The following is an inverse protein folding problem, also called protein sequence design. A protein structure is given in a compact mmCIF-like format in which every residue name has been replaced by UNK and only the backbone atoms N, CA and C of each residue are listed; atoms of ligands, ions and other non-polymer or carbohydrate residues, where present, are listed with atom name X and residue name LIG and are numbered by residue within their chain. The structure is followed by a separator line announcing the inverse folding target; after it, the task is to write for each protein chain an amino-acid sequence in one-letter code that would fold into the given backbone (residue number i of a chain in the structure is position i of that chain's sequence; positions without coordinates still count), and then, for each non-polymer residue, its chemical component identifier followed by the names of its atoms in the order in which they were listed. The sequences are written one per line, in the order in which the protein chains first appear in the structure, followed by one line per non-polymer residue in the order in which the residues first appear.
data_IF_867548695050
#
_entry.id   IF_867548695050
#
_cell.length_a   1.000
_cell.length_b   1.000
_cell.length_c   1.000
_cell.angle_alpha   90.00
_cell.angle_beta   90.00
_cell.angle_gamma   90.00
#
_symmetry.space_group_name_H-M   'P 1'
#
loop_
_entity.id
_entity.type
_entity.pdbx_description
1 polymer ?
#
# COMPACT_ATOMS: atom_id res chain seq x y z
N UNK A 1 -9.72 -21.60 -13.84
CA UNK A 1 -8.79 -20.70 -13.06
C UNK A 1 -7.39 -20.45 -13.66
N UNK A 2 -7.28 -19.47 -14.26
CA UNK A 2 -6.06 -19.48 -15.32
C UNK A 2 -4.75 -18.45 -13.80
N UNK A 3 -3.94 -19.34 -12.79
CA UNK A 3 -2.94 -18.52 -12.73
C UNK A 3 -2.23 -17.41 -13.69
N UNK A 4 -1.62 -16.57 -13.63
CA UNK A 4 -0.84 -15.61 -14.51
C UNK A 4 0.33 -16.00 -14.02
N UNK A 5 0.82 -16.18 -14.86
CA UNK A 5 2.50 -16.84 -14.56
C UNK A 5 2.93 -15.09 -13.86
N UNK A 6 3.65 -15.11 -12.82
CA UNK A 6 4.06 -13.77 -12.14
C UNK A 6 5.29 -12.89 -12.99
N UNK A 7 5.40 -11.93 -13.37
CA UNK A 7 6.29 -11.10 -13.88
C UNK A 7 7.63 -11.51 -13.00
N UNK A 8 8.71 -11.96 -13.24
CA UNK A 8 9.66 -12.51 -12.46
C UNK A 8 10.30 -11.19 -12.57
N UNK A 9 10.53 -10.60 -10.79
CA UNK A 9 11.01 -9.50 -10.08
C UNK A 9 12.86 -9.92 -10.73
N UNK A 10 13.24 -8.70 -11.38
CA UNK A 10 14.79 -9.24 -11.93
C UNK A 10 15.85 -8.32 -9.82
N UNK A 11 15.92 -9.62 -8.95
CA UNK A 11 16.67 -8.92 -8.25
C UNK A 11 18.45 -9.33 -8.07
N UNK A 12 18.90 -8.87 -8.80
CA UNK A 12 20.18 -8.91 -9.31
C UNK A 12 21.01 -7.51 -8.34
N UNK A 13 21.72 -7.96 -7.05
CA UNK A 13 22.21 -6.83 -6.56
C UNK A 13 23.59 -7.16 -6.59
N UNK A 14 24.03 -6.06 -6.94
CA UNK A 14 25.61 -5.78 -6.88
C UNK A 14 26.41 -5.23 -5.97
N UNK A 15 27.51 -5.56 -5.23
CA UNK A 15 27.86 -5.13 -4.04
C UNK A 15 29.57 -4.64 -4.63
N UNK A 16 28.93 -3.05 -4.32
CA UNK A 16 30.03 -2.10 -4.76
C UNK A 16 31.63 -1.62 -3.71
N UNK A 17 32.53 -2.17 -3.64
CA UNK A 17 33.79 -1.83 -2.60
C UNK A 17 33.99 -0.60 -2.22
N UNK A 18 34.29 0.23 -1.80
CA UNK A 18 35.12 1.40 -1.61
C UNK A 18 36.01 1.24 -2.61
N UNK A 19 37.36 0.50 -2.52
CA UNK A 19 37.81 0.71 -3.79
C UNK A 19 37.38 0.14 -5.55
N UNK A 20 36.33 0.12 -5.58
CA UNK A 20 35.73 0.18 -6.74
C UNK A 20 35.27 -1.13 -7.44
N UNK A 21 35.43 -2.33 -6.62
CA UNK A 21 35.83 -3.81 -6.78
C UNK A 21 33.91 -4.27 -7.03
N UNK A 22 33.82 -4.70 -8.03
CA UNK A 22 31.56 -5.28 -7.88
C UNK A 22 32.11 -7.06 -7.89
N UNK A 23 31.19 -6.81 -7.04
CA UNK A 23 30.87 -8.64 -6.93
C UNK A 23 29.27 -8.78 -6.97
N UNK A 24 28.84 -10.22 -7.26
CA UNK A 24 27.56 -10.16 -6.58
C UNK A 24 26.92 -10.59 -5.59
N UNK A 25 26.17 -10.07 -4.61
CA UNK A 25 25.61 -9.52 -3.88
C UNK A 25 24.66 -10.65 -3.08
N UNK A 26 24.11 -10.79 -1.85
CA UNK A 26 22.57 -11.66 -1.92
C UNK A 26 21.71 -11.13 -2.44
N UNK A 27 20.94 -11.32 -2.95
CA UNK A 27 19.40 -11.09 -3.37
C UNK A 27 18.59 -11.28 -2.19
N UNK A 28 16.93 -11.03 -2.09
CA UNK A 28 16.16 -11.10 -1.02
C UNK A 28 15.98 -12.38 -1.63
N UNK A 29 15.91 -13.44 -2.84
CA UNK A 29 16.03 -14.82 -2.53
C UNK A 29 16.73 -15.52 -2.27
N UNK A 30 18.20 -15.25 -1.56
CA UNK A 30 19.38 -15.87 -1.09
C UNK A 30 18.78 -16.10 0.06
N UNK A 31 17.82 -15.29 0.95
CA UNK A 31 17.13 -15.32 2.10
C UNK A 31 16.58 -16.83 2.60
N UNK A 32 17.02 -17.25 3.49
CA UNK A 32 16.19 -18.61 3.97
C UNK A 32 15.01 -18.68 4.56
N UNK A 33 14.09 -18.99 4.11
CA UNK A 33 12.54 -19.17 4.88
C UNK A 33 11.61 -18.93 3.61
N UNK A 34 12.15 -18.75 2.71
CA UNK A 34 10.92 -18.29 1.59
C UNK A 34 10.33 -17.49 1.12
N UNK A 35 11.07 -16.46 1.00
CA UNK A 35 10.21 -15.10 1.08
C UNK A 35 9.73 -15.12 -0.26
N UNK A 36 8.39 -14.16 0.09
CA UNK A 36 7.57 -13.85 -1.08
C UNK A 36 7.76 -12.79 -1.64
N UNK A 37 8.68 -13.20 -3.23
CA UNK A 37 9.24 -11.85 -3.63
C UNK A 37 8.12 -11.44 -4.59
N UNK A 38 7.27 -10.27 -4.44
CA UNK A 38 6.59 -9.34 -4.99
C UNK A 38 7.38 -8.47 -5.60
N UNK A 39 5.93 -7.96 -6.72
CA UNK A 39 6.12 -6.53 -7.04
C UNK A 39 5.04 -5.48 -5.74
N UNK A 40 5.18 -4.31 -5.74
CA UNK A 40 4.22 -3.75 -5.08
C UNK A 40 2.53 -3.78 -5.77
N UNK A 41 3.12 -3.58 -7.03
CA UNK A 41 1.43 -4.07 -7.98
C UNK A 41 1.22 -4.95 -7.79
N UNK A 42 1.94 -6.40 -7.38
CA UNK A 42 1.19 -7.71 -6.89
C UNK A 42 0.29 -7.43 -5.46
N UNK A 43 1.26 -6.80 -4.33
CA UNK A 43 0.85 -6.94 -3.31
C UNK A 43 -0.76 -5.83 -3.02
N UNK A 44 -0.49 -4.99 -3.93
CA UNK A 44 -1.64 -4.12 -4.07
C UNK A 44 -3.19 -4.69 -4.60
N UNK A 45 -2.89 -5.19 -5.54
CA UNK A 45 -3.64 -6.31 -6.37
C UNK A 45 -4.54 -7.32 -5.49
N UNK A 46 -3.55 -7.92 -4.92
CA UNK A 46 -3.83 -8.82 -3.61
C UNK A 46 -4.85 -8.33 -2.55
N UNK A 47 -4.63 -7.57 -2.19
CA UNK A 47 -5.25 -6.26 -1.06
C UNK A 47 -6.56 -5.84 -2.15
N UNK A 48 -6.86 -5.44 -2.93
CA UNK A 48 -7.67 -4.54 -3.54
C UNK A 48 -8.70 -5.58 -4.05
N UNK A 49 -8.71 -6.96 -4.48
CA UNK A 49 -9.16 -8.14 -4.96
C UNK A 49 -9.86 -8.83 -3.72
N UNK A 50 -9.27 -8.50 -2.50
CA UNK A 50 -10.07 -8.82 -1.47
C UNK A 50 -11.23 -8.07 -0.69
N UNK A 51 -11.45 -7.13 -1.49
CA UNK A 51 -12.29 -6.03 -0.89
C UNK A 51 -14.01 -6.14 -0.70
N UNK A 52 -14.58 -6.67 0.25
CA UNK A 52 -16.23 -6.68 -0.28
C UNK A 52 -16.43 -5.58 -1.50
N UNK A 53 -17.64 -6.33 -2.21
CA UNK A 53 -17.92 -5.42 -3.31
C UNK A 53 -18.73 -3.95 -2.64
N UNK A 54 -19.24 -3.75 -1.74
CA UNK A 54 -19.62 -2.46 -0.84
C UNK A 54 -18.74 -1.56 -0.38
N UNK A 55 -17.45 -1.99 -0.66
CA UNK A 55 -16.40 -0.95 -0.18
C UNK A 55 -16.13 -0.04 -1.02
N UNK A 56 -16.34 1.22 -0.74
CA UNK A 56 -15.99 2.56 -2.15
C UNK A 56 -14.01 2.92 -1.59
N UNK A 57 -13.81 2.60 -2.78
CA UNK A 57 -12.20 3.26 -2.72
C UNK A 57 -12.37 4.51 -3.66
N UNK A 58 -11.89 5.66 -2.92
CA UNK A 58 -11.99 7.44 -3.73
C UNK A 58 -10.19 7.17 -4.31
N UNK A 59 -10.24 7.45 -5.45
CA UNK A 59 -9.11 7.97 -5.62
C UNK A 59 -8.87 9.44 -5.71
N UNK A 60 -7.75 10.07 -5.93
CA UNK A 60 -7.43 12.29 -5.88
C UNK A 60 -8.05 12.08 -4.26
N UNK A 61 -8.30 11.92 -3.79
CA UNK A 61 -8.95 12.03 -2.42
C UNK A 61 -8.00 11.77 -1.43
N UNK A 62 -7.94 13.31 -0.70
CA UNK A 62 -7.04 13.69 0.47
C UNK A 62 -7.72 14.03 1.64
N UNK A 63 -7.13 13.34 2.68
CA UNK A 63 -8.08 14.10 4.07
C UNK A 63 -7.61 15.34 4.44
N UNK A 64 -8.22 16.38 4.84
CA UNK A 64 -7.21 18.09 5.09
C UNK A 64 -7.60 18.52 6.56
N UNK A 65 -8.58 18.05 6.99
CA UNK A 65 -9.10 17.98 8.58
C UNK A 65 -9.34 16.43 8.97
N UNK A 66 -9.11 16.16 10.76
CA UNK A 66 -10.05 15.28 11.09
C UNK A 66 -10.14 16.08 12.61
N UNK A 67 -11.49 15.84 12.71
CA UNK A 67 -11.83 15.80 14.78
C UNK A 67 -13.08 15.06 15.32
N UNK A 68 -11.91 14.85 16.49
CA UNK A 68 -12.91 13.36 17.15
C UNK A 68 -13.87 14.05 17.91
N UNK A 69 -15.15 13.09 18.17
CA UNK A 69 -15.44 14.07 19.80
C UNK A 69 -16.39 12.34 20.36
N UNK A 70 -17.11 12.07 21.44
CA UNK A 70 -17.65 11.39 21.65
C UNK A 70 -18.31 10.10 20.75
N UNK A 71 -18.52 10.37 19.45
CA UNK A 71 -19.72 9.77 19.39
C UNK A 71 -18.92 9.44 17.64
N UNK A 72 -18.08 9.70 17.49
CA UNK A 72 -16.84 9.46 16.15
C UNK A 72 -16.32 9.93 15.65
N UNK A 73 -15.92 10.52 14.61
CA UNK A 73 -14.97 11.08 13.69
C UNK A 73 -15.55 11.52 12.46
N UNK A 74 -15.39 13.37 12.47
CA UNK A 74 -15.59 13.75 11.33
C UNK A 74 -14.27 14.15 10.57
N UNK A 75 -14.18 13.24 8.95
CA UNK A 75 -12.74 13.98 8.14
C UNK A 75 -13.76 15.08 6.82
N UNK A 76 -12.87 15.96 6.90
CA UNK A 76 -12.90 17.04 5.59
C UNK A 76 -11.75 16.60 4.62
N UNK A 77 -12.74 15.70 3.57
CA UNK A 77 -11.87 15.18 2.26
C UNK A 77 -11.64 16.25 1.38
N UNK A 78 -10.40 16.55 0.56
CA UNK A 78 -10.34 17.45 -0.98
C UNK A 78 -10.15 16.48 -2.30
N UNK A 79 -11.10 16.59 -2.99
CA UNK A 79 -10.75 16.10 -3.96
C UNK A 79 -10.24 16.99 -5.08
N UNK A 80 -8.73 16.52 -5.15
CA UNK A 80 -7.58 16.87 -5.87
C UNK A 80 -8.06 16.41 -7.32
N UNK A 81 -8.93 16.06 -8.17
CA UNK A 81 -9.54 15.89 -9.39
C UNK A 81 -9.90 17.16 -9.62
N UNK A 82 -11.42 17.18 -9.15
CA UNK A 82 -12.23 18.12 -9.17
C UNK A 82 -12.16 19.34 -8.35
N UNK A 83 -11.62 19.23 -7.21
CA UNK A 83 -11.17 20.60 -6.64
C UNK A 83 -12.25 20.60 -5.73
N UNK A 84 -13.10 20.04 -5.44
CA UNK A 84 -14.19 20.17 -3.83
C UNK A 84 -13.53 19.66 -3.00
N UNK A 85 -14.47 20.14 -1.77
CA UNK A 85 -14.42 19.54 -0.54
C UNK A 85 -15.66 19.49 -0.19
N UNK A 86 -15.55 18.29 0.86
CA UNK A 86 -16.67 18.06 1.61
C UNK A 86 -16.38 17.24 3.32
N UNK A 87 -17.15 16.78 4.18
CA UNK A 87 -17.05 16.59 5.24
C UNK A 87 -17.79 15.29 5.51
N UNK A 88 -17.27 13.94 5.87
CA UNK A 88 -18.08 13.20 6.29
C UNK A 88 -18.10 12.60 7.81
N UNK A 89 -18.67 12.14 8.06
CA UNK A 89 -18.73 11.22 9.44
C UNK A 89 -18.88 9.85 9.46
N UNK A 90 -17.68 9.24 10.86
CA UNK A 90 -17.43 8.16 10.55
C UNK A 90 -17.27 7.55 12.19
N UNK A 91 -17.86 6.59 12.84
CA UNK A 91 -18.02 5.47 13.46
C UNK A 91 -16.43 5.31 13.85
N UNK A 92 -15.97 5.62 15.04
CA UNK A 92 -15.01 5.02 15.05
C UNK A 92 -15.13 3.97 16.34
N UNK A 93 -14.27 2.74 15.87
CA UNK A 93 -14.09 1.46 16.40
C UNK A 93 -12.60 1.04 16.87
N UNK A 94 -12.20 2.69 16.93
CA UNK A 94 -11.12 2.42 17.80
C UNK A 94 -11.06 3.90 18.88
N UNK A 95 -11.24 3.23 20.19
CA UNK A 95 -11.03 4.82 20.75
C UNK A 95 -12.63 4.75 21.75
N UNK A 96 -12.52 3.56 23.21
CA UNK A 96 -13.20 4.08 24.18
C UNK A 96 -12.34 3.17 25.33
N UNK A 97 -11.39 3.84 26.15
CA UNK A 97 -10.74 3.64 26.68
C UNK A 97 -9.88 4.14 27.47
#
# INVERSE_FOLDING_TARGET
MSTSVPHAAHTDITVTHANGRRRPGMSLADVPGRPWIMLRGDAEEGAYSTLPGDVEVRYSTVPTAITQDADGVDVTLHDTAAGTTATERFESRWGAG
#
